data_IF_184392058087
#
_entry.id   IF_184392058087
#
_cell.length_a   1.000
_cell.length_b   1.000
_cell.length_c   1.000
_cell.angle_alpha   90.00
_cell.angle_beta   90.00
_cell.angle_gamma   90.00
#
_symmetry.space_group_name_H-M   'P 1'
#
loop_
_entity.id
_entity.type
_entity.pdbx_description
1 polymer ?
#
# COMPACT_ATOMS: atom_id res chain seq x y z
N UNK A 1 11.46 7.69 2.14
CA UNK A 1 11.24 6.38 2.05
C UNK A 1 12.11 6.17 1.15
N UNK A 2 12.07 5.09 0.74
CA UNK A 2 12.29 4.72 -0.92
C UNK A 2 11.43 4.17 -1.86
N UNK A 3 11.84 5.03 -3.13
CA UNK A 3 10.74 4.18 -4.63
C UNK A 3 10.83 3.35 -4.91
N UNK A 4 10.23 2.25 -5.03
CA UNK A 4 10.28 1.00 -6.16
C UNK A 4 11.02 1.69 -7.05
N UNK A 5 11.74 0.72 -8.15
CA UNK A 5 12.72 1.06 -9.36
C UNK A 5 11.86 1.42 -10.74
N UNK A 6 11.91 2.70 -11.46
CA UNK A 6 11.28 2.86 -12.20
C UNK A 6 11.78 1.06 -13.42
N UNK A 7 10.90 0.96 -14.04
CA UNK A 7 11.46 -0.61 -15.21
C UNK A 7 11.74 0.09 -16.84
N UNK A 8 12.23 -0.43 -17.33
CA UNK A 8 12.71 0.17 -18.65
C UNK A 8 11.04 -0.81 -19.22
N UNK A 9 10.56 -1.55 -19.15
CA UNK A 9 9.52 -1.97 -19.78
C UNK A 9 8.10 -1.97 -18.32
N UNK A 10 6.97 -1.53 -19.06
CA UNK A 10 5.54 -1.77 -18.34
C UNK A 10 5.41 -2.97 -17.84
N UNK A 11 5.47 -3.55 -16.45
CA UNK A 11 4.59 -4.41 -16.23
C UNK A 11 3.31 -4.58 -15.98
N UNK A 12 2.93 -5.72 -16.17
CA UNK A 12 1.66 -5.95 -16.25
C UNK A 12 0.62 -5.27 -15.14
N UNK A 13 -0.78 -4.81 -14.71
CA UNK A 13 -1.39 -4.27 -13.61
C UNK A 13 -1.20 -5.29 -12.78
N UNK A 14 -0.80 -4.97 -11.40
CA UNK A 14 -0.41 -5.70 -10.17
C UNK A 14 -2.24 -6.40 -9.60
N UNK A 15 -2.10 -7.88 -9.28
CA UNK A 15 -2.96 -8.46 -8.37
C UNK A 15 -2.89 -7.66 -7.13
N UNK A 16 -3.53 -7.35 -6.42
CA UNK A 16 -4.27 -7.10 -5.28
C UNK A 16 -4.97 -8.25 -4.84
N UNK A 17 -4.49 -8.28 -3.60
CA UNK A 17 -5.49 -9.53 -3.02
C UNK A 17 -5.66 -8.91 -1.39
N UNK A 18 -6.68 -8.90 -0.39
CA UNK A 18 -7.23 -8.24 0.45
C UNK A 18 -7.72 -9.38 1.66
N UNK A 19 -6.32 -9.81 2.32
CA UNK A 19 -6.89 -10.98 3.26
C UNK A 19 -7.27 -10.10 4.85
N UNK A 20 -8.52 -10.71 5.61
CA UNK A 20 -8.73 -10.14 6.44
C UNK A 20 -8.37 -11.03 7.27
N UNK A 21 -8.41 -10.73 9.16
CA UNK A 21 -8.66 -11.70 9.56
C UNK A 21 -9.68 -11.70 10.69
N UNK A 22 -10.32 -12.55 10.21
CA UNK A 22 -11.61 -12.87 11.10
C UNK A 22 -11.52 -14.40 12.03
N UNK A 23 -12.03 -14.10 13.41
CA UNK A 23 -11.71 -15.46 14.16
C UNK A 23 -13.52 -16.04 13.70
N UNK A 24 -13.93 -17.11 13.56
CA UNK A 24 -14.70 -17.85 12.84
C UNK A 24 -14.73 -19.22 14.29
N UNK A 25 -15.76 -19.29 15.05
CA UNK A 25 -16.15 -19.87 16.25
C UNK A 25 -17.38 -20.88 15.75
N UNK A 26 -17.64 -22.27 15.78
CA UNK A 26 -18.98 -22.51 15.68
C UNK A 26 -19.11 -22.73 17.25
N UNK A 27 -20.64 -22.74 17.52
CA UNK A 27 -21.46 -23.06 18.81
C UNK A 27 -21.64 -24.49 19.06
N UNK A 28 -22.42 -24.92 19.95
CA UNK A 28 -23.10 -26.60 20.02
C UNK A 28 -24.29 -26.14 19.47
N UNK A 29 -24.85 -25.07 19.32
CA UNK A 29 -26.34 -24.97 18.75
C UNK A 29 -26.31 -24.63 17.49
N UNK A 30 -25.33 -24.56 16.68
CA UNK A 30 -25.04 -24.51 15.19
C UNK A 30 -25.00 -23.13 14.91
N UNK A 31 -24.66 -22.14 15.65
CA UNK A 31 -24.40 -20.67 15.37
C UNK A 31 -23.00 -20.50 15.28
N UNK A 32 -22.59 -19.25 14.21
CA UNK A 32 -21.52 -19.28 14.38
C UNK A 32 -21.16 -18.06 15.14
N UNK A 33 -20.14 -17.66 15.59
CA UNK A 33 -19.51 -16.16 16.17
C UNK A 33 -18.76 -16.15 15.12
N UNK A 34 -18.80 -14.70 14.76
CA UNK A 34 -17.21 -13.90 13.72
C UNK A 34 -16.78 -12.64 14.49
N UNK A 35 -15.62 -13.07 14.61
CA UNK A 35 -15.05 -11.65 15.37
C UNK A 35 -14.26 -11.16 14.33
N UNK A 36 -14.22 -9.99 13.95
CA UNK A 36 -13.21 -9.23 13.27
C UNK A 36 -11.76 -8.70 14.11
N UNK A 37 -10.80 -9.45 13.71
CA UNK A 37 -9.64 -9.11 14.85
C UNK A 37 -8.95 -7.93 13.91
N UNK A 38 -8.77 -7.66 12.64
CA UNK A 38 -8.25 -6.56 11.75
C UNK A 38 -9.56 -5.19 11.42
N UNK A 39 -8.84 -4.16 11.81
CA UNK A 39 -9.83 -2.80 10.91
C UNK A 39 -10.40 -2.96 9.65
N UNK A 40 -9.08 -3.16 9.09
CA UNK A 40 -9.13 -3.19 7.87
C UNK A 40 -7.78 -4.50 6.85
N UNK A 41 -8.27 -4.82 6.04
CA UNK A 41 -7.44 -6.11 5.81
C UNK A 41 -6.03 -5.83 5.03
N UNK A 42 -5.31 -6.51 5.02
CA UNK A 42 -4.12 -6.40 5.11
C UNK A 42 -3.59 -6.86 3.63
N UNK A 43 -3.51 -6.23 2.38
CA UNK A 43 -3.02 -6.18 0.94
C UNK A 43 -1.69 -7.09 0.62
N UNK A 44 -1.88 -7.77 -0.38
CA UNK A 44 -0.96 -8.19 -0.93
C UNK A 44 -0.74 -8.07 -2.50
N UNK A 45 0.09 -7.57 -3.24
CA UNK A 45 0.16 -7.19 -4.15
C UNK A 45 1.09 -7.38 -5.39
N UNK A 46 0.55 -8.55 -6.05
CA UNK A 46 1.53 -9.11 -7.16
C UNK A 46 2.06 -8.51 -8.46
N UNK A 47 3.01 -8.22 -8.51
CA UNK A 47 3.60 -7.60 -10.07
C UNK A 47 4.74 -8.81 -11.01
N UNK A 48 3.84 -8.72 -11.89
CA UNK A 48 4.01 -9.93 -12.95
C UNK A 48 5.02 -9.12 -13.75
N UNK A 49 6.30 -9.91 -13.91
CA UNK A 49 7.20 -9.30 -14.38
C UNK A 49 7.63 -10.38 -16.02
N UNK A 50 6.66 -10.58 -16.53
CA UNK A 50 7.05 -11.58 -18.04
C UNK A 50 7.90 -10.66 -18.89
N UNK A 51 9.17 -11.48 -19.15
CA UNK A 51 9.86 -11.18 -20.07
C UNK A 51 10.90 -9.73 -20.01
N UNK A 52 11.09 -9.35 -19.01
CA UNK A 52 11.80 -8.33 -18.35
C UNK A 52 13.67 -8.85 -18.64
N UNK A 53 14.45 -7.80 -19.54
CA UNK A 53 15.83 -7.75 -19.42
C UNK A 53 15.97 -7.76 -18.43
N UNK A 54 17.75 -8.57 -18.02
CA UNK A 54 18.36 -9.05 -17.06
C UNK A 54 18.99 -7.77 -16.12
N UNK A 55 18.62 -6.20 -17.01
CA UNK A 55 18.98 -5.18 -16.18
C UNK A 55 18.16 -4.19 -15.60
N UNK A 56 16.82 -4.99 -15.44
CA UNK A 56 15.24 -4.45 -15.11
C UNK A 56 15.59 -5.37 -13.77
N UNK A 57 15.95 -6.91 -13.71
CA UNK A 57 16.03 -7.90 -12.80
C UNK A 57 17.21 -7.36 -11.77
N UNK A 58 18.30 -6.62 -12.33
CA UNK A 58 20.08 -5.95 -11.51
C UNK A 58 19.04 -5.45 -10.99
N UNK A 59 18.53 -4.62 -11.31
CA UNK A 59 17.55 -3.08 -10.25
C UNK A 59 16.97 -3.49 -9.03
N UNK A 60 16.09 -4.39 -9.07
CA UNK A 60 15.28 -4.86 -8.32
C UNK A 60 15.95 -5.81 -7.70
N UNK A 61 16.93 -6.63 -7.50
CA UNK A 61 17.52 -7.08 -7.08
C UNK A 61 18.63 -6.34 -5.96
N UNK A 62 19.08 -5.03 -6.42
CA UNK A 62 20.25 -4.71 -5.87
C UNK A 62 18.84 -3.43 -5.04
N UNK A 63 17.57 -3.26 -5.67
CA UNK A 63 17.10 -2.83 -4.65
C UNK A 63 16.99 -3.27 -3.14
N UNK A 64 16.67 -4.56 -3.72
CA UNK A 64 15.96 -5.85 -2.51
C UNK A 64 17.10 -5.39 -1.68
N UNK A 65 18.53 -6.11 -1.94
CA UNK A 65 20.06 -6.39 -1.16
C UNK A 65 20.31 -5.42 -0.55
N UNK A 66 20.37 -3.79 -0.93
CA UNK A 66 21.07 -2.89 -0.75
C UNK A 66 20.19 -1.98 -0.09
N UNK A 67 19.08 -1.60 -0.36
CA UNK A 67 18.02 -0.83 0.13
C UNK A 67 16.92 -1.11 1.08
N UNK A 68 16.41 -2.36 0.36
CA UNK A 68 15.72 -2.81 1.68
C UNK A 68 16.31 -3.51 2.41
N UNK A 69 17.02 -4.28 2.44
CA UNK A 69 18.04 -5.66 2.99
C UNK A 69 17.09 -7.08 3.20
N UNK A 70 16.51 -7.05 2.06
CA UNK A 70 15.06 -8.13 2.08
C UNK A 70 13.98 -7.39 2.92
N UNK A 71 13.31 -7.92 3.92
CA UNK A 71 12.28 -7.42 4.09
C UNK A 71 12.44 -6.78 5.07
N UNK A 72 13.37 -6.39 5.56
CA UNK A 72 13.94 -5.20 6.88
C UNK A 72 13.01 -3.89 6.44
N UNK A 73 13.28 -3.28 5.51
CA UNK A 73 12.87 -1.72 4.88
C UNK A 73 11.59 -1.93 4.39
N UNK A 74 10.41 -1.17 4.48
CA UNK A 74 10.11 -0.57 3.58
C UNK A 74 9.81 0.48 2.65
N UNK A 75 9.10 0.05 1.57
CA UNK A 75 9.31 1.21 0.53
C UNK A 75 7.84 1.61 0.06
N UNK A 76 7.47 2.54 -0.90
CA UNK A 76 6.73 3.28 -1.48
C UNK A 76 6.34 1.84 -3.11
N UNK A 77 5.12 1.33 -3.06
CA UNK A 77 5.29 0.88 -4.40
C UNK A 77 4.06 1.93 -5.23
N UNK A 78 5.08 2.29 -6.18
CA UNK A 78 3.55 3.60 -7.17
C UNK A 78 2.86 2.76 -7.81
N UNK A 79 1.98 3.04 -7.72
CA UNK A 79 0.70 2.17 -9.24
C UNK A 79 0.40 3.41 -10.47
N UNK A 80 0.94 3.06 -11.61
CA UNK A 80 1.31 3.67 -12.67
C UNK A 80 0.02 4.78 -12.98
N UNK A 81 -1.52 3.98 -12.67
CA UNK A 81 -2.43 4.56 -13.20
C UNK A 81 -3.02 5.02 -12.32
N UNK A 82 -3.84 6.61 -12.62
CA UNK A 82 -4.82 7.01 -11.94
C UNK A 82 -6.16 6.35 -11.36
N UNK A 83 -7.02 6.30 -10.56
CA UNK A 83 -8.19 5.90 -10.64
C UNK A 83 -8.28 6.30 -9.37
N UNK A 84 -9.80 6.35 -9.13
CA UNK A 84 -10.83 6.18 -8.14
C UNK A 84 -10.15 5.30 -7.26
N UNK A 85 -10.65 5.79 -6.00
CA UNK A 85 -10.09 4.73 -4.66
C UNK A 85 -10.90 5.19 -3.52
N UNK A 86 -11.49 4.01 -2.71
CA UNK A 86 -12.89 4.54 -1.68
C UNK A 86 -11.59 4.12 -0.52
N UNK A 87 -12.44 4.83 0.58
CA UNK A 87 -11.99 4.92 1.90
C UNK A 87 -10.86 4.01 2.09
N UNK A 88 -9.94 4.39 1.30
CA UNK A 88 -8.05 3.94 1.60
C UNK A 88 -7.99 4.29 3.33
N UNK A 89 -7.35 3.29 3.26
CA UNK A 89 -6.69 3.21 5.09
C UNK A 89 -5.59 4.62 4.94
N UNK A 90 -5.21 5.54 5.74
CA UNK A 90 -4.60 6.83 6.21
C UNK A 90 -3.80 6.87 7.72
N UNK A 91 -4.28 6.28 8.74
CA UNK A 91 -4.06 5.66 9.70
C UNK A 91 -5.09 5.80 10.84
N UNK A 92 -4.15 6.00 12.32
CA UNK A 92 -5.26 5.59 13.01
C UNK A 92 -5.40 7.32 13.78
N UNK A 93 -6.43 7.50 14.59
CA UNK A 93 -6.07 8.73 15.36
C UNK A 93 -5.42 8.48 17.09
N UNK A 94 -5.00 9.43 17.49
CA UNK A 94 -4.39 9.39 18.77
C UNK A 94 -4.68 10.54 19.37
N UNK A 95 -5.76 11.05 19.22
CA UNK A 95 -5.75 12.53 20.32
C UNK A 95 -4.84 13.67 19.76
N UNK A 96 -4.31 13.30 19.13
CA UNK A 96 -2.67 14.69 19.30
C UNK A 96 -2.36 14.87 17.31
N UNK A 97 -2.33 14.04 16.43
CA UNK A 97 -2.34 14.03 15.39
C UNK A 97 -3.02 14.62 14.39
N UNK A 98 -3.07 15.64 13.94
CA UNK A 98 -3.88 16.44 13.26
C UNK A 98 -3.99 16.18 11.02
N UNK A 99 -3.03 15.58 10.87
CA UNK A 99 -2.18 15.73 9.58
C UNK A 99 -1.63 14.17 9.53
N UNK A 100 -2.51 13.62 8.34
CA UNK A 100 -2.41 12.34 7.72
C UNK A 100 -2.32 12.23 6.67
N UNK A 101 -1.15 11.26 6.09
CA UNK A 101 -0.75 10.93 4.61
C UNK A 101 -1.65 10.38 4.08
N UNK A 102 -2.11 10.32 3.10
CA UNK A 102 -3.05 9.84 1.54
C UNK A 102 -1.83 9.14 0.58
N UNK A 103 -2.47 7.73 0.74
CA UNK A 103 -1.30 6.96 -0.20
C UNK A 103 -1.27 7.39 -1.23
N UNK A 104 -1.03 8.48 -1.74
CA UNK A 104 -1.06 9.40 -2.89
C UNK A 104 -0.03 10.16 -3.60
N UNK A 105 0.47 10.50 -4.40
CA UNK A 105 1.61 11.64 -4.83
C UNK A 105 0.87 12.11 -6.21
N UNK A 106 -0.32 12.45 -6.48
CA UNK A 106 -0.94 12.91 -7.34
C UNK A 106 -2.00 12.35 -7.05
N UNK A 107 -3.07 12.49 -6.01
CA UNK A 107 -4.40 12.58 -5.86
C UNK A 107 -4.90 14.52 -6.12
N UNK A 108 -5.94 13.85 -7.18
CA UNK A 108 -6.45 15.13 -7.94
C UNK A 108 -7.99 14.61 -7.47
N UNK A 109 -8.78 15.76 -7.46
CA UNK A 109 -9.93 16.04 -7.63
C UNK A 109 -11.07 14.87 -6.84
N UNK A 110 -11.96 15.24 -5.74
CA UNK A 110 -12.68 14.55 -4.90
C UNK A 110 -12.35 13.75 -3.36
N UNK A 111 -11.26 14.48 -2.73
CA UNK A 111 -10.74 14.00 -1.40
C UNK A 111 -11.68 14.36 -0.65
N UNK A 112 -12.51 13.14 -0.06
CA UNK A 112 -13.31 12.79 1.00
C UNK A 112 -12.44 12.28 1.88
N UNK A 113 -12.11 13.25 2.97
CA UNK A 113 -11.50 12.54 4.39
C UNK A 113 -12.92 12.10 5.56
N UNK A 114 -13.11 10.70 5.75
CA UNK A 114 -13.80 10.23 7.19
C UNK A 114 -12.69 9.62 8.51
N UNK A 115 -13.32 9.68 9.66
CA UNK A 115 -13.15 9.18 10.68
C UNK A 115 -14.11 8.34 11.30
N UNK A 116 -14.20 7.15 11.46
CA UNK A 116 -15.23 6.01 11.79
C UNK A 116 -16.36 6.03 11.10
N UNK A 117 -15.72 6.13 9.56
CA UNK A 117 -16.74 6.18 8.22
C UNK A 117 -17.34 7.58 8.28
N UNK A 118 -17.69 8.18 9.17
CA UNK A 118 -18.29 9.83 9.18
C UNK A 118 -17.44 10.42 8.38
N UNK A 119 -18.35 11.39 7.63
CA UNK A 119 -17.72 12.63 6.62
C UNK A 119 -16.96 13.29 7.59
N UNK A 120 -15.81 13.81 6.95
CA UNK A 120 -14.92 14.84 8.19
C UNK A 120 -14.24 16.11 7.21
N UNK A 121 -14.76 17.48 7.49
CA UNK A 121 -13.88 18.25 6.81
C UNK A 121 -11.94 18.50 6.93
N UNK A 122 -11.69 18.25 6.17
CA UNK A 122 -10.16 18.40 6.08
C UNK A 122 -9.34 19.57 5.05
N UNK A 123 -8.39 20.28 5.81
CA UNK A 123 -7.74 21.16 4.12
C UNK A 123 -6.98 19.76 3.83
N UNK A 124 -6.60 20.03 2.41
CA UNK A 124 -5.56 19.43 1.17
C UNK A 124 -4.46 20.16 1.03
N UNK A 125 -3.44 19.52 1.23
CA UNK A 125 -1.82 19.93 0.69
C UNK A 125 -1.49 18.60 -0.56
N UNK A 126 -1.00 19.20 -1.35
CA UNK A 126 -0.51 18.10 -2.52
C UNK A 126 0.76 18.53 -2.41
N UNK A 127 1.57 17.15 -2.28
CA UNK A 127 2.79 16.66 -2.34
C UNK A 127 3.80 17.15 -1.12
N UNK A 128 2.96 17.67 -0.10
CA UNK A 128 3.43 18.79 1.25
C UNK A 128 4.02 17.23 2.24
N UNK A 129 3.54 16.41 2.15
CA UNK A 129 3.97 15.28 2.74
C UNK A 129 5.12 14.32 2.73
N UNK A 130 5.65 13.36 4.00
CA UNK A 130 6.97 13.10 3.36
C UNK A 130 7.15 12.15 2.10
N UNK A 131 8.57 12.28 1.25
CA UNK A 131 8.47 11.29 0.46
C UNK A 131 7.15 12.28 -0.78
N UNK A 132 6.94 13.22 -0.73
CA UNK A 132 6.60 13.74 -1.53
C UNK A 132 4.25 13.09 -1.65
N UNK A 133 4.57 12.43 -0.29
CA UNK A 133 2.98 12.18 -0.65
C UNK A 133 2.33 13.26 -0.39
N UNK A 134 0.77 13.31 -0.73
CA UNK A 134 -0.12 13.98 -0.12
C UNK A 134 -0.74 13.77 1.15
N UNK A 135 -1.19 15.20 1.77
CA UNK A 135 -1.62 14.98 3.32
C UNK A 135 -2.76 15.65 3.09
N UNK A 136 -3.35 15.21 3.86
CA UNK A 136 -4.96 16.21 4.84
C UNK A 136 -4.84 16.20 6.25
N UNK A 137 -5.35 17.16 6.09
CA UNK A 137 -5.28 17.89 8.18
C UNK A 137 -6.48 18.51 8.62
N UNK A 138 -7.10 17.97 9.34
CA UNK A 138 -8.45 18.00 10.39
C UNK A 138 -8.08 19.12 11.36
N UNK A 139 -9.34 19.93 11.53
CA UNK A 139 -9.48 21.11 11.90
C UNK A 139 -9.12 20.87 13.90
N UNK A 140 -9.42 19.26 13.84
CA UNK A 140 -9.17 19.21 15.05
C UNK A 140 -8.82 17.35 14.92
N UNK A 141 -7.98 16.80 16.14
CA UNK A 141 -7.38 15.23 15.74
C UNK A 141 -8.60 14.67 16.64
N UNK A 142 -8.38 13.58 15.38
CA UNK A 142 -9.48 12.52 15.34
C UNK A 142 -8.94 11.53 16.44
N UNK A 143 -9.91 11.34 17.20
CA UNK A 143 -9.80 10.61 18.69
C UNK A 143 -8.68 9.68 18.57
N UNK A 144 -8.49 9.28 19.85
CA UNK A 144 -7.68 7.65 20.08
C UNK A 144 -8.78 6.59 19.54
N UNK A 145 -7.98 5.88 18.46
CA UNK A 145 -8.04 4.65 18.07
C UNK A 145 -9.16 5.17 17.01
N UNK A 146 -9.78 6.00 16.41
CA UNK A 146 -10.68 6.56 15.47
C UNK A 146 -9.91 5.89 14.28
N UNK A 147 -10.52 5.52 13.58
CA UNK A 147 -9.99 4.97 11.83
C UNK A 147 -9.91 5.71 10.85
N UNK A 148 -9.31 6.22 10.73
CA UNK A 148 -9.13 7.60 9.39
C UNK A 148 -8.96 6.60 7.94
N UNK A 149 -9.82 7.43 7.05
CA UNK A 149 -9.89 6.78 5.70
C UNK A 149 -10.34 7.82 5.03
N UNK A 150 -9.72 7.77 3.75
CA UNK A 150 -9.66 8.79 2.66
C UNK A 150 -10.06 7.95 1.28
N UNK A 151 -10.97 8.83 0.55
CA UNK A 151 -11.73 8.77 -0.79
C UNK A 151 -10.67 9.41 -1.42
N UNK A 152 -10.00 9.12 -2.69
CA UNK A 152 -9.22 9.78 -3.81
C UNK A 152 -9.27 9.49 -5.07
N UNK A 153 -8.95 10.65 -6.13
CA UNK A 153 -8.76 10.12 -8.08
C UNK A 153 -7.23 10.68 -7.83
N UNK A 154 -6.38 9.13 -8.14
CA UNK A 154 -4.58 9.47 -8.22
C UNK A 154 -3.93 8.40 -8.39
N UNK A 155 -3.00 8.34 -7.87
CA UNK A 155 -1.74 7.04 -8.24
C UNK A 155 -2.01 6.34 -6.80
N UNK A 156 -2.23 5.48 -6.72
CA UNK A 156 -1.95 4.94 -5.19
C UNK A 156 -0.84 4.36 -5.29
N UNK A 157 -0.02 4.51 -4.17
CA UNK A 157 1.49 4.84 -3.47
C UNK A 157 1.24 4.44 -2.05
N UNK A 158 1.07 2.85 -2.23
CA UNK A 158 0.78 2.27 -0.71
C UNK A 158 2.09 1.93 -0.04
N UNK A 159 2.71 1.98 1.40
CA UNK A 159 3.55 1.56 1.87
C UNK A 159 3.50 -0.24 1.68
N UNK A 160 4.80 -0.44 1.38
CA UNK A 160 4.91 -2.15 1.59
C UNK A 160 6.25 -2.79 1.41
N UNK A 161 6.45 -3.67 1.65
CA UNK A 161 7.69 -4.08 1.68
C UNK A 161 8.23 -5.66 0.98
N UNK A 162 9.11 -6.06 0.83
CA UNK A 162 9.28 -7.31 0.25
C UNK A 162 8.88 -8.55 0.82
N UNK A 163 8.45 -9.81 0.57
CA UNK A 163 8.78 -11.08 1.38
C UNK A 163 10.29 -11.29 1.82
N UNK A 164 10.24 -12.20 2.79
CA UNK A 164 11.60 -12.78 3.23
C UNK A 164 12.71 -13.67 1.89
N UNK A 165 11.68 -14.21 1.21
CA UNK A 165 12.77 -14.43 -0.51
C UNK A 165 11.91 -13.64 -1.09
N UNK A 166 13.07 -13.64 -2.07
CA UNK A 166 13.18 -12.83 -3.76
C UNK A 166 13.44 -13.80 -4.45
N UNK A 167 12.40 -14.82 -5.59
CA UNK A 167 12.84 -15.58 -6.18
C UNK A 167 13.04 -15.51 -7.92
N UNK A 168 14.00 -15.79 -8.50
CA UNK A 168 14.52 -15.06 -9.96
C UNK A 168 14.74 -15.86 -10.88
N UNK A 169 14.61 -16.86 -12.22
CA UNK A 169 15.45 -17.51 -12.59
C UNK A 169 15.73 -16.65 -14.04
N UNK A 170 16.81 -16.68 -14.64
CA UNK A 170 17.89 -16.62 -15.90
C UNK A 170 17.75 -17.44 -16.77
N UNK A 171 17.00 -17.57 -17.71
CA UNK A 171 16.76 -18.06 -18.72
C UNK A 171 17.53 -18.10 -20.04
N UNK A 172 18.05 -16.72 -20.32
CA UNK A 172 19.15 -16.37 -21.42
C UNK A 172 20.14 -15.56 -20.38
N UNK A 173 20.75 -15.33 -21.67
CA UNK A 173 22.12 -13.87 -20.95
C UNK A 173 21.11 -12.18 -21.33
N UNK A 174 19.98 -12.15 -21.74
CA UNK A 174 19.56 -11.29 -22.00
C UNK A 174 18.14 -11.36 -21.57
N UNK A 175 17.72 -12.17 -21.27
CA UNK A 175 16.28 -12.59 -20.44
C UNK A 175 16.10 -13.04 -19.61
N UNK A 176 15.65 -12.73 -18.44
CA UNK A 176 15.56 -13.66 -17.17
C UNK A 176 13.74 -13.29 -16.56
N UNK A 177 13.06 -14.01 -15.95
CA UNK A 177 11.71 -14.77 -15.44
C UNK A 177 11.49 -14.59 -14.15
N UNK A 178 11.31 -13.23 -13.84
CA UNK A 178 10.40 -13.51 -12.98
C UNK A 178 9.38 -13.74 -12.78
N UNK A 179 8.47 -14.73 -12.44
CA UNK A 179 6.97 -14.88 -12.55
C UNK A 179 6.45 -14.19 -11.86
N UNK A 180 6.24 -13.76 -10.49
CA UNK A 180 5.65 -12.58 -9.75
C UNK A 180 6.81 -12.11 -8.59
N UNK A 181 6.75 -11.17 -8.60
CA UNK A 181 6.66 -10.28 -6.75
C UNK A 181 6.07 -10.49 -5.99
N UNK A 182 5.53 -10.41 -5.36
CA UNK A 182 4.83 -10.24 -3.93
C UNK A 182 5.05 -9.47 -2.98
N UNK A 183 4.39 -8.32 -2.78
CA UNK A 183 4.45 -7.14 -1.83
C UNK A 183 3.60 -6.75 -1.06
N UNK A 184 4.06 -7.01 0.22
CA UNK A 184 3.39 -7.32 1.38
C UNK A 184 2.85 -5.15 1.69
N UNK A 185 1.42 -5.31 1.80
CA UNK A 185 1.25 -4.20 2.19
C UNK A 185 1.77 -3.59 3.72
N UNK A 186 2.67 -2.52 4.45
CA UNK A 186 2.74 -2.29 5.78
C UNK A 186 1.72 -1.18 6.08
N UNK A 187 1.09 -1.07 7.39
CA UNK A 187 0.53 -0.25 8.00
C UNK A 187 0.71 0.04 9.84
N UNK A 188 1.24 1.32 9.77
CA UNK A 188 2.16 1.49 10.85
C UNK A 188 0.66 2.27 11.57
#
# INVERSE_FOLDING_TARGET
>A
MALFPTLSHTHSYPKVEENWNTIISDMQSGKENRTQVWAFPKRTISVNLPGHIYADLKLIRDFYNNTCKGARYTFRFKYDQSRAYAKEYAGLGDSTTKTFTIPSIDASSNITAYVNDVVTGTSFGDGTGSDGLDQMTFASAPANGSVVTVSFTGKWTPQVRFPDKLSWQQITSLVSLTEQISLIEVRD
#
